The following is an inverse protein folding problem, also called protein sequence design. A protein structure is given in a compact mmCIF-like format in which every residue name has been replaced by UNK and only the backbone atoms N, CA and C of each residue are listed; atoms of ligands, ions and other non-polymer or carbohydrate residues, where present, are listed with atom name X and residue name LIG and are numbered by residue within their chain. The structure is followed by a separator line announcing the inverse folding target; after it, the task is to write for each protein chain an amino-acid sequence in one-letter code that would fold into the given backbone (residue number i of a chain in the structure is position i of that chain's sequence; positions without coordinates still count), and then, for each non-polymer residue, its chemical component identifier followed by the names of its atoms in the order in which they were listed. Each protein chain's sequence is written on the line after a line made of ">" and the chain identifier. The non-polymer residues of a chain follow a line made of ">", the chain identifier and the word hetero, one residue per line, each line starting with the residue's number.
data_IF_172260010832
#
_entry.id   IF_172260010832
#
_cell.length_a   1.000
_cell.length_b   1.000
_cell.length_c   1.000
_cell.angle_alpha   90.00
_cell.angle_beta   90.00
_cell.angle_gamma   90.00
#
_symmetry.space_group_name_H-M   'P 1'
#
loop_
_entity.id
_entity.type
_entity.pdbx_description
1 polymer ?
#
# COMPACT_ATOMS: atom_id res chain seq x y z
N UNK A 1 -10.56 -3.25 14.23
CA UNK A 1 -9.86 -2.40 16.01
C UNK A 1 -10.73 -1.20 15.55
N UNK A 2 -11.36 -1.24 16.65
CA UNK A 2 -12.60 0.03 17.31
C UNK A 2 -11.78 0.69 18.82
N UNK A 3 -11.19 1.88 18.70
CA UNK A 3 -10.92 2.99 19.57
C UNK A 3 -12.28 3.17 19.79
N UNK A 4 -12.93 3.20 20.91
CA UNK A 4 -14.57 3.28 21.02
C UNK A 4 -14.48 5.10 21.40
N UNK A 5 -13.57 6.01 21.22
CA UNK A 5 -13.06 7.26 21.43
C UNK A 5 -12.60 7.77 19.61
N UNK A 6 -11.64 7.11 19.41
CA UNK A 6 -11.16 7.54 18.31
C UNK A 6 -11.38 7.30 16.88
N UNK A 7 -11.33 7.94 15.48
CA UNK A 7 -11.87 8.04 14.68
C UNK A 7 -10.59 7.97 13.53
N UNK A 8 -10.73 7.01 13.00
CA UNK A 8 -9.29 7.34 11.96
C UNK A 8 -10.25 7.40 10.38
N UNK A 9 -10.26 7.74 9.99
CA UNK A 9 -10.44 7.93 8.12
C UNK A 9 -9.36 8.20 7.56
N UNK A 10 -9.06 6.72 6.47
CA UNK A 10 -8.09 6.77 5.46
C UNK A 10 -8.79 6.79 4.08
N UNK A 11 -8.84 7.79 2.92
CA UNK A 11 -9.23 8.34 1.60
C UNK A 11 -8.34 7.87 0.82
N UNK A 12 -8.56 7.00 -0.37
CA UNK A 12 -7.44 7.12 -1.58
C UNK A 12 -8.15 7.38 -2.74
N UNK A 13 -7.93 8.42 -3.61
CA UNK A 13 -8.98 8.69 -4.89
C UNK A 13 -7.83 9.30 -5.97
N UNK A 14 -8.02 9.01 -6.96
CA UNK A 14 -7.40 9.70 -8.24
C UNK A 14 -6.41 8.12 -8.18
N UNK A 15 -7.19 7.30 -8.33
CA UNK A 15 -6.54 5.68 -8.83
C UNK A 15 -5.64 5.14 -9.73
N UNK A 16 -4.61 4.89 -9.55
CA UNK A 16 -3.84 4.64 -11.07
C UNK A 16 -3.75 3.03 -11.13
N UNK A 17 -3.21 2.92 -12.75
CA UNK A 17 -2.96 1.51 -13.21
C UNK A 17 -2.78 0.44 -11.84
N UNK A 18 -3.39 -0.71 -11.76
CA UNK A 18 -2.95 -1.60 -10.42
C UNK A 18 -1.90 -2.53 -11.65
N UNK A 19 -0.73 -3.20 -10.33
CA UNK A 19 -0.40 -4.12 -10.99
C UNK A 19 -0.02 -5.14 -10.22
N UNK A 20 0.44 -6.43 -10.49
CA UNK A 20 1.05 -7.36 -9.40
C UNK A 20 2.25 -7.11 -8.64
N UNK A 21 2.59 -6.89 -7.97
CA UNK A 21 3.96 -6.93 -7.04
C UNK A 21 4.32 -8.23 -6.56
N UNK A 22 5.46 -8.88 -7.69
CA UNK A 22 5.58 -10.47 -7.04
C UNK A 22 7.10 -10.20 -6.18
N UNK A 23 7.63 -10.60 -5.07
CA UNK A 23 8.56 -11.03 -4.64
C UNK A 23 8.97 -12.55 -3.98
N UNK A 24 9.82 -12.59 -4.94
CA UNK A 24 10.00 -14.59 -4.24
C UNK A 24 10.75 -14.35 -3.08
N UNK A 25 10.43 -15.98 -2.62
CA UNK A 25 11.25 -16.11 -0.98
C UNK A 25 12.92 -15.63 -1.24
N UNK A 26 13.11 -14.98 -0.20
CA UNK A 26 14.48 -14.36 -0.53
C UNK A 26 15.11 -13.25 -1.10
N UNK A 27 14.16 -12.53 -1.48
CA UNK A 27 14.64 -11.06 -2.19
C UNK A 27 14.59 -10.05 -0.73
N UNK A 28 15.56 -9.37 -0.94
CA UNK A 28 15.45 -7.75 -0.14
C UNK A 28 15.84 -8.68 1.34
N UNK A 29 16.84 -10.00 1.33
CA UNK A 29 16.90 -11.05 2.68
C UNK A 29 15.53 -11.17 3.18
N UNK A 30 14.67 -11.24 2.62
CA UNK A 30 13.06 -11.56 3.16
C UNK A 30 12.89 -13.01 2.88
N UNK A 31 12.71 -13.74 4.58
CA UNK A 31 12.56 -15.12 4.49
C UNK A 31 11.10 -15.45 3.64
N UNK A 32 10.13 -14.74 3.21
CA UNK A 32 8.83 -15.20 3.09
C UNK A 32 8.83 -14.23 1.43
N UNK A 33 7.99 -14.64 0.55
CA UNK A 33 7.81 -14.27 -1.18
C UNK A 33 5.95 -13.88 -0.59
N UNK A 34 6.07 -12.85 -1.58
CA UNK A 34 4.77 -11.92 -1.68
C UNK A 34 4.60 -11.85 -3.06
N UNK A 35 2.61 -12.02 -3.26
CA UNK A 35 2.07 -11.94 -4.35
C UNK A 35 0.92 -10.67 -4.20
N UNK A 36 1.23 -9.32 -4.34
CA UNK A 36 0.10 -8.42 -4.36
C UNK A 36 -0.32 -7.64 -5.48
N UNK A 37 -1.65 -7.67 -5.22
CA UNK A 37 -2.30 -6.76 -5.94
C UNK A 37 -1.90 -5.19 -5.74
N UNK A 38 -0.85 -4.46 -6.25
CA UNK A 38 -1.09 -2.96 -5.86
C UNK A 38 -1.95 -1.83 -6.77
N UNK A 39 -2.43 -1.40 -5.87
CA UNK A 39 -3.17 0.07 -6.73
C UNK A 39 -3.07 1.11 -5.57
N UNK A 40 -1.83 2.16 -6.63
CA UNK A 40 -1.62 3.11 -6.26
C UNK A 40 -2.30 4.22 -6.65
N UNK A 41 -2.53 5.45 -6.09
CA UNK A 41 -3.50 6.51 -5.75
C UNK A 41 -2.77 7.89 -6.13
N UNK A 42 -2.81 8.70 -6.48
CA UNK A 42 -2.28 9.76 -6.78
C UNK A 42 -2.51 10.69 -5.61
N UNK A 43 -3.80 10.73 -5.04
CA UNK A 43 -4.31 11.24 -3.68
C UNK A 43 -5.06 10.52 -2.74
N UNK A 44 -4.89 10.84 -1.67
CA UNK A 44 -5.32 10.31 -0.15
C UNK A 44 -5.02 11.66 0.71
N UNK A 45 -6.07 11.31 1.69
CA UNK A 45 -6.03 12.15 3.18
C UNK A 45 -5.95 10.61 4.44
N UNK A 46 -5.74 11.33 5.28
CA UNK A 46 -5.83 10.32 6.51
C UNK A 46 -6.50 11.85 7.06
N UNK A 47 -7.47 11.58 8.14
CA UNK A 47 -8.04 12.26 9.66
C UNK A 47 -7.99 11.63 10.76
N UNK A 48 -8.08 12.36 11.56
CA UNK A 48 -7.64 11.70 13.24
C UNK A 48 -8.94 12.46 13.74
N UNK A 49 -10.07 12.03 14.52
CA UNK A 49 -11.02 12.80 15.27
C UNK A 49 -11.76 14.19 14.46
N UNK A 50 -11.65 13.73 13.14
CA UNK A 50 -12.36 15.08 11.81
C UNK A 50 -11.07 16.19 11.43
N UNK A 51 -9.92 15.76 12.18
CA UNK A 51 -9.09 16.89 12.12
C UNK A 51 -7.45 15.95 10.48
N UNK A 52 -8.05 16.91 9.55
CA UNK A 52 -7.11 16.27 8.11
C UNK A 52 -5.79 16.50 8.49
N UNK A 53 -4.91 15.46 8.52
CA UNK A 53 -3.50 15.58 7.94
C UNK A 53 -3.04 16.20 6.72
N UNK A 54 -1.93 17.27 7.31
CA UNK A 54 -1.73 18.34 5.87
C UNK A 54 -0.09 17.58 5.09
N UNK A 55 0.14 16.65 5.13
CA UNK A 55 0.83 15.72 4.15
C UNK A 55 -0.21 15.40 2.71
N UNK A 56 1.32 15.57 1.91
CA UNK A 56 0.36 15.06 0.61
C UNK A 56 1.26 13.65 -0.01
N UNK A 57 0.11 12.89 -0.88
CA UNK A 57 1.16 12.24 -1.33
C UNK A 57 2.28 12.51 -2.56
N UNK A 58 3.13 11.88 -2.67
CA UNK A 58 3.87 12.16 -3.69
C UNK A 58 4.69 11.10 -4.44
N UNK A 59 5.06 11.52 -6.03
CA UNK A 59 4.98 10.27 -6.86
C UNK A 59 6.78 9.24 -6.23
N UNK A 60 6.45 8.20 -7.05
CA UNK A 60 7.07 7.62 -7.21
C UNK A 60 7.28 6.47 -8.14
N UNK A 61 8.57 5.60 -8.00
CA UNK A 61 8.52 4.59 -8.88
C UNK A 61 8.62 2.98 -7.95
N UNK A 62 7.85 2.14 -8.37
CA UNK A 62 7.51 1.10 -7.54
C UNK A 62 7.78 -0.23 -9.00
N UNK A 63 8.93 -0.84 -8.86
CA UNK A 63 9.36 -2.43 -9.44
C UNK A 63 9.63 -1.89 -11.23
N UNK A 64 9.45 -0.74 -11.27
CA UNK A 64 9.38 -0.26 -12.36
C UNK A 64 8.36 0.42 -12.94
N UNK A 65 7.38 0.49 -12.54
CA UNK A 65 5.87 1.22 -12.73
C UNK A 65 6.16 2.52 -12.04
N UNK A 66 5.04 3.58 -12.85
CA UNK A 66 4.80 5.01 -12.12
C UNK A 66 3.63 4.43 -10.83
N UNK A 67 4.06 4.97 -10.02
CA UNK A 67 3.36 5.04 -8.39
C UNK A 67 3.42 6.41 -7.58
N UNK A 68 2.74 6.15 -6.59
CA UNK A 68 3.09 7.20 -5.50
C UNK A 68 3.43 6.48 -4.10
N UNK A 69 3.85 7.15 -3.26
CA UNK A 69 3.63 7.03 -1.71
C UNK A 69 2.55 6.56 -1.00
N UNK A 70 1.15 6.69 -1.56
CA UNK A 70 0.15 5.76 -1.34
C UNK A 70 -0.39 5.24 -2.06
N UNK A 71 -0.38 3.74 -1.86
CA UNK A 71 -0.81 2.61 -2.57
C UNK A 71 -1.41 1.73 -1.36
N UNK A 72 -2.85 0.98 -2.13
CA UNK A 72 -3.65 -0.10 -1.03
C UNK A 72 -2.73 -1.51 -2.22
N UNK A 73 -2.32 -2.10 -1.03
CA UNK A 73 -2.19 -3.57 -1.14
C UNK A 73 -3.43 -4.54 -0.88
N UNK A 74 -3.33 -5.05 -2.01
CA UNK A 74 -4.98 -5.99 -2.23
C UNK A 74 -4.13 -7.27 -2.36
N UNK A 75 -5.30 -8.47 -1.56
CA UNK A 75 -5.18 -9.95 -1.68
C UNK A 75 -3.66 -10.22 -1.70
N UNK A 76 -2.63 -10.04 -0.29
CA UNK A 76 -1.91 -10.55 -0.55
C UNK A 76 -1.74 -11.86 -0.21
N UNK A 77 -0.66 -12.43 -0.70
CA UNK A 77 -0.35 -14.04 -0.78
C UNK A 77 1.06 -14.23 -0.52
N UNK A 78 1.08 -14.97 0.92
CA UNK A 78 2.83 -15.13 1.28
C UNK A 78 2.98 -16.37 1.12
N UNK A 79 4.23 -16.89 0.63
CA UNK A 79 4.73 -17.91 -0.06
C UNK A 79 6.21 -18.44 0.91
N UNK A 80 6.57 -19.63 1.36
CA UNK A 80 7.97 -20.34 1.64
C UNK A 80 8.13 -20.34 0.80
N UNK A 81 9.90 -20.77 0.94
CA UNK A 81 10.53 -21.29 -0.40
C UNK A 81 10.51 -22.90 -0.45
N UNK A 82 10.46 -23.15 -2.10
CA UNK A 82 10.00 -24.82 -1.73
C UNK A 82 11.10 -25.45 -1.19
N UNK A 83 10.61 -26.07 -0.39
CA UNK A 83 11.18 -27.25 -0.03
C UNK A 83 11.81 -28.59 -1.07
#
# INVERSE_FOLDING_TARGET
>A
MVSSKDEIILSWWDLMKPFILTMPPGALNRPLGVYSTFLPARSAQLSVNGEAAGAKPFPQERFGKPASSCCLAWSETWTRPRG
#
